data_IF_678930641910
#
_entry.id   IF_678930641910
#
_cell.length_a   1.000
_cell.length_b   1.000
_cell.length_c   1.000
_cell.angle_alpha   90.00
_cell.angle_beta   90.00
_cell.angle_gamma   90.00
#
_symmetry.space_group_name_H-M   'P 1'
#
loop_
_entity.id
_entity.type
_entity.pdbx_description
1 polymer ?
#
# COMPACT_ATOMS: atom_id res chain seq x y z
N UNK A 1 13.95 -11.50 8.44
CA UNK A 1 12.80 -11.21 8.17
C UNK A 1 11.82 -10.89 9.53
N UNK A 2 11.60 -11.14 10.49
CA UNK A 2 10.83 -11.26 11.45
C UNK A 2 10.24 -10.17 11.65
N UNK A 3 11.83 -9.17 12.48
CA UNK A 3 11.37 -7.97 12.75
C UNK A 3 10.98 -6.73 11.59
N UNK A 4 11.14 -6.98 10.34
CA UNK A 4 10.56 -6.60 9.50
C UNK A 4 9.09 -6.50 9.03
N UNK A 5 8.58 -7.84 9.72
CA UNK A 5 7.07 -8.64 9.52
C UNK A 5 5.84 -8.00 10.81
N UNK A 6 6.84 -7.62 12.00
CA UNK A 6 6.18 -7.29 12.62
C UNK A 6 6.09 -5.17 12.50
N UNK A 7 6.63 -5.06 12.22
CA UNK A 7 6.85 -3.86 11.57
C UNK A 7 5.84 -3.40 10.84
N UNK A 8 5.54 -4.26 9.39
CA UNK A 8 4.27 -4.14 8.65
C UNK A 8 3.17 -4.08 9.08
N UNK A 9 3.35 -5.34 10.24
CA UNK A 9 1.91 -5.84 10.71
C UNK A 9 1.00 -4.14 11.44
N UNK A 10 2.20 -3.89 12.24
CA UNK A 10 2.44 -2.45 13.03
C UNK A 10 1.01 -1.58 12.28
N UNK A 11 2.54 -1.43 10.71
CA UNK A 11 1.81 -0.18 9.90
C UNK A 11 0.27 -0.52 9.30
N UNK A 12 0.17 -1.98 9.14
CA UNK A 12 -1.65 -2.18 8.51
C UNK A 12 -2.40 -1.97 9.26
N UNK A 13 -2.33 -1.92 10.75
CA UNK A 13 -3.04 -1.52 11.72
C UNK A 13 -2.61 0.11 12.12
N UNK A 14 -2.27 0.90 11.64
CA UNK A 14 -1.86 2.05 11.45
C UNK A 14 -2.92 2.45 10.06
N UNK A 15 -3.23 1.59 8.77
CA UNK A 15 -3.90 1.96 7.45
C UNK A 15 -4.81 1.79 8.47
N UNK A 16 -5.66 0.66 8.74
CA UNK A 16 -6.79 0.18 9.41
C UNK A 16 -7.79 2.08 9.89
N UNK A 17 -6.66 2.40 11.46
CA UNK A 17 -6.79 3.09 11.43
C UNK A 17 -7.56 4.32 10.40
N UNK A 18 -6.42 4.70 9.71
CA UNK A 18 -6.41 6.58 8.80
C UNK A 18 -7.17 5.88 7.94
N UNK A 19 -7.68 4.74 7.40
CA UNK A 19 -9.30 4.79 6.01
C UNK A 19 -10.14 4.87 6.95
N UNK A 20 -10.38 4.08 8.26
CA UNK A 20 -11.69 4.04 8.97
C UNK A 20 -12.51 5.39 8.88
N UNK A 21 -14.06 4.88 8.17
CA UNK A 21 -14.66 6.40 8.14
C UNK A 21 -14.72 6.78 6.75
N UNK A 22 -13.71 5.60 5.80
CA UNK A 22 -13.74 6.30 4.58
C UNK A 22 -14.64 5.75 3.81
N UNK A 23 -15.29 6.13 2.74
CA UNK A 23 -16.23 5.90 1.59
C UNK A 23 -16.08 6.16 0.50
N UNK A 24 -16.62 5.80 -0.32
CA UNK A 24 -16.50 5.58 -1.77
C UNK A 24 -16.87 7.18 -2.32
N UNK A 25 -17.53 8.16 -1.58
CA UNK A 25 -17.36 9.38 -1.78
C UNK A 25 -15.87 10.41 -1.65
N UNK A 26 -14.75 9.44 -0.88
CA UNK A 26 -13.71 9.70 -0.85
C UNK A 26 -12.58 9.03 -1.87
N UNK A 27 -13.02 8.41 -2.63
CA UNK A 27 -11.80 7.67 -3.66
C UNK A 27 -11.71 8.55 -4.43
N UNK A 28 -12.24 9.42 -5.25
CA UNK A 28 -11.38 9.93 -5.78
C UNK A 28 -11.51 11.85 -5.39
N UNK A 29 -11.69 12.15 -4.10
CA UNK A 29 -11.66 13.79 -3.72
C UNK A 29 -10.29 14.01 -3.53
N UNK A 30 -9.79 14.66 -4.31
CA UNK A 30 -8.77 15.86 -4.52
C UNK A 30 -8.66 16.94 -3.55
N UNK A 31 -8.34 17.00 -2.46
CA UNK A 31 -8.62 18.01 -1.45
C UNK A 31 -7.92 19.10 -1.75
N UNK A 32 -7.23 19.19 -2.90
CA UNK A 32 -6.25 20.57 -3.29
C UNK A 32 -5.96 19.83 -4.87
N UNK A 33 -5.61 20.93 -6.52
CA UNK A 33 -5.11 20.61 -7.02
C UNK A 33 -3.82 19.43 -7.07
N UNK A 34 -3.87 18.94 -7.98
CA UNK A 34 -2.91 17.81 -8.21
C UNK A 34 -2.72 17.03 -7.02
N UNK A 35 -3.20 17.00 -5.63
CA UNK A 35 -3.46 16.07 -4.49
C UNK A 35 -3.24 14.51 -5.36
N UNK A 36 -2.93 13.71 -4.37
CA UNK A 36 -3.44 12.12 -4.55
C UNK A 36 -4.58 12.19 -4.43
N UNK A 37 -5.11 11.22 -4.45
CA UNK A 37 -6.73 10.71 -4.23
C UNK A 37 -6.86 9.36 -2.99
N UNK A 38 -7.47 9.14 -2.01
CA UNK A 38 -7.56 8.27 -1.03
C UNK A 38 -7.86 6.86 -1.53
N UNK A 39 -8.68 6.52 -2.58
CA UNK A 39 -8.55 6.20 -3.09
C UNK A 39 -7.01 5.47 -4.87
N UNK A 40 -6.49 6.45 -5.05
CA UNK A 40 -5.15 6.35 -5.18
C UNK A 40 -4.06 5.69 -4.32
N UNK A 41 -3.69 6.36 -3.31
CA UNK A 41 -3.13 6.03 -2.48
C UNK A 41 -3.08 4.92 -1.93
N UNK A 42 -4.41 4.22 -1.49
CA UNK A 42 -4.71 2.75 -1.06
C UNK A 42 -4.57 1.44 -1.77
N UNK A 43 -4.88 1.86 -3.53
CA UNK A 43 -4.68 0.95 -4.18
C UNK A 43 -3.21 0.96 -4.71
N UNK A 44 -2.20 2.16 -4.93
CA UNK A 44 -0.77 2.08 -4.67
C UNK A 44 -0.23 1.27 -4.03
N UNK A 45 -0.41 1.43 -2.54
CA UNK A 45 -0.12 0.53 -1.56
C UNK A 45 -0.77 -1.22 -1.77
N UNK A 46 -1.43 -1.39 -2.45
CA UNK A 46 -2.09 -2.87 -3.13
C UNK A 46 -1.27 -3.51 -3.68
N UNK A 47 -0.92 -2.63 -5.32
CA UNK A 47 -0.40 -3.29 -6.39
C UNK A 47 0.89 -3.16 -6.12
N UNK A 48 1.77 -2.61 -4.70
CA UNK A 48 3.29 -2.55 -4.29
C UNK A 48 3.38 -3.55 -3.77
N UNK A 49 2.65 -4.01 -2.72
CA UNK A 49 2.76 -5.07 -1.92
C UNK A 49 2.47 -6.09 -2.49
N UNK A 50 1.46 -6.43 -3.38
CA UNK A 50 1.17 -7.34 -4.33
C UNK A 50 2.76 -7.58 -5.80
N UNK A 51 3.05 -6.42 -5.85
CA UNK A 51 4.99 -7.06 -6.19
C UNK A 51 5.63 -7.62 -5.37
N UNK A 52 5.46 -7.23 -4.05
CA UNK A 52 6.64 -7.44 -3.26
C UNK A 52 6.16 -9.11 -2.79
N UNK A 53 4.86 -9.70 -3.01
CA UNK A 53 4.14 -11.16 -2.83
C UNK A 53 4.79 -11.94 -3.97
N UNK A 54 4.86 -11.17 -5.44
CA UNK A 54 5.31 -12.05 -6.73
C UNK A 54 7.27 -12.48 -6.29
N UNK A 55 7.69 -11.20 -5.82
CA UNK A 55 9.08 -11.57 -5.58
C UNK A 55 9.35 -12.72 -4.70
N UNK A 56 8.11 -12.84 -3.59
CA UNK A 56 8.37 -13.60 -2.63
C UNK A 56 7.69 -15.11 -3.25
N UNK A 57 7.46 -15.47 -4.55
CA UNK A 57 6.76 -16.78 -5.20
C UNK A 57 5.71 -17.07 -5.44
N UNK A 58 4.78 -15.64 -4.86
CA UNK A 58 3.28 -15.64 -4.88
C UNK A 58 2.82 -15.11 -6.62
N UNK A 59 1.55 -15.72 -6.64
CA UNK A 59 0.87 -14.83 -7.96
C UNK A 59 -0.11 -13.77 -7.89
N UNK A 60 -0.37 -13.42 -8.47
CA UNK A 60 -0.96 -11.75 -8.49
C UNK A 60 -2.49 -12.07 -7.78
N UNK A 61 -2.44 -11.32 -6.59
CA UNK A 61 -3.56 -11.13 -6.30
C UNK A 61 -4.85 -9.74 -6.82
N UNK A 62 -3.96 -8.82 -6.59
CA UNK A 62 -4.63 -7.89 -7.64
C UNK A 62 -5.32 -7.74 -8.50
N UNK A 63 -6.33 -7.38 -8.90
CA UNK A 63 -6.63 -7.30 -10.44
C UNK A 63 -5.73 -6.49 -11.22
N UNK A 64 -5.68 -7.29 -12.36
CA UNK A 64 -4.46 -7.18 -13.77
C UNK A 64 -5.00 -5.12 -14.07
N UNK A 65 -6.23 -5.05 -14.20
CA UNK A 65 -6.40 -3.89 -14.80
C UNK A 65 -6.22 -2.66 -13.33
N UNK A 66 -5.82 -2.97 -12.11
CA UNK A 66 -5.79 -2.14 -10.98
C UNK A 66 -3.95 -1.43 -11.52
N UNK A 67 -3.04 -2.54 -11.96
CA UNK A 67 -1.57 -2.02 -12.57
C UNK A 67 -1.92 -0.67 -13.57
N UNK A 68 -2.47 -0.62 -14.56
CA UNK A 68 -2.95 0.70 -15.14
C UNK A 68 -3.22 1.91 -14.42
N UNK A 69 -3.95 1.96 -13.12
CA UNK A 69 -4.60 2.77 -12.28
C UNK A 69 -3.96 3.32 -11.22
N UNK A 70 -2.67 2.47 -10.55
CA UNK A 70 -2.25 2.33 -9.45
C UNK A 70 -0.72 2.15 -9.35
N UNK A 71 -0.06 1.91 -10.42
CA UNK A 71 1.21 1.44 -10.67
C UNK A 71 2.46 3.05 -10.18
N UNK A 72 3.34 2.53 -10.44
CA UNK A 72 4.38 4.23 -10.42
C UNK A 72 4.08 4.35 -11.76
N UNK A 73 4.07 5.99 -10.94
CA UNK A 73 3.92 6.52 -12.87
C UNK A 73 2.58 7.10 -13.29
N UNK A 74 1.53 6.24 -12.90
CA UNK A 74 0.10 6.56 -12.66
C UNK A 74 -0.29 7.76 -12.04
N UNK A 75 -1.39 8.30 -12.89
CA UNK A 75 -2.32 9.84 -12.02
C UNK A 75 -3.18 9.40 -11.75
N UNK A 76 -3.68 10.60 -10.31
CA UNK A 76 -5.28 10.03 -9.88
C UNK A 76 -5.97 10.55 -10.70
N UNK A 77 -7.13 10.01 -10.78
CA UNK A 77 -8.47 10.55 -11.00
C UNK A 77 -9.10 10.80 -10.46
N UNK A 78 -9.66 11.60 -10.56
CA UNK A 78 -10.96 12.53 -9.90
C UNK A 78 -12.45 11.87 -10.03
N UNK A 79 -12.56 11.12 -11.22
CA UNK A 79 -13.85 10.74 -11.25
C UNK A 79 -13.62 8.89 -10.65
N UNK A 80 -14.70 8.95 -9.79
CA UNK A 80 -14.97 7.63 -9.02
C UNK A 80 -15.10 6.80 -9.27
N UNK A 81 -16.14 6.69 -10.98
CA UNK A 81 -16.40 5.42 -11.48
C UNK A 81 -15.15 4.81 -12.37
N UNK A 82 -13.96 5.48 -12.16
CA UNK A 82 -12.53 4.81 -12.32
C UNK A 82 -12.05 4.06 -11.35
N UNK A 83 -12.58 4.30 -9.99
CA UNK A 83 -12.15 3.29 -8.57
C UNK A 83 -12.64 2.61 -8.31
N UNK A 84 -12.46 1.27 -8.23
CA UNK A 84 -13.33 0.10 -7.41
C UNK A 84 -13.48 1.01 -6.34
N UNK A 85 -14.60 0.13 -5.26
CA UNK A 85 -15.11 0.74 -4.22
C UNK A 85 -14.15 0.99 -2.92
N UNK A 86 -14.11 1.72 -2.21
CA UNK A 86 -13.28 2.13 -0.75
C UNK A 86 -13.26 0.64 -0.24
N UNK A 87 -14.08 0.14 0.23
CA UNK A 87 -14.24 -0.92 0.49
C UNK A 87 -13.00 -1.89 -0.10
N UNK A 88 -13.22 -2.26 -1.16
CA UNK A 88 -12.73 -3.08 -2.18
C UNK A 88 -11.18 -2.79 -1.93
N UNK A 89 -10.68 -1.76 -2.12
CA UNK A 89 -9.55 -0.93 -1.89
C UNK A 89 -9.00 -1.36 -0.83
N UNK A 90 -9.36 -0.96 0.25
CA UNK A 90 -9.09 -1.54 1.58
C UNK A 90 -8.55 -2.58 2.51
N UNK A 91 -10.02 -3.30 1.87
CA UNK A 91 -9.66 -5.03 1.89
C UNK A 91 -8.47 -5.33 1.18
N UNK A 92 -8.52 -5.06 -0.03
CA UNK A 92 -7.19 -5.88 -0.72
C UNK A 92 -5.77 -5.25 -0.58
N UNK A 93 -5.71 -4.67 -0.07
CA UNK A 93 -4.43 -3.98 0.25
C UNK A 93 -4.55 -4.77 2.14
N UNK A 94 -4.74 -4.82 2.50
CA UNK A 94 -5.27 -5.74 3.93
C UNK A 94 -4.73 -7.12 2.81
N UNK A 95 -5.42 -7.84 2.55
CA UNK A 95 -4.82 -9.04 2.55
C UNK A 95 -3.93 -9.67 2.15
N UNK A 96 -3.65 -8.15 0.64
CA UNK A 96 -1.63 -8.33 0.32
C UNK A 96 -1.31 -8.30 1.49
N UNK A 97 -0.94 -6.98 2.12
CA UNK A 97 -0.06 -7.30 3.21
C UNK A 97 -0.05 -8.46 3.61
N UNK A 98 -1.32 -8.76 4.68
CA UNK A 98 -1.11 -10.15 5.13
C UNK A 98 -0.27 -11.27 4.79
N UNK A 99 -0.70 -11.46 3.35
CA UNK A 99 -0.25 -13.06 2.52
C UNK A 99 1.24 -12.65 2.08
N UNK A 100 1.58 -11.33 2.25
CA UNK A 100 2.81 -10.98 2.11
C UNK A 100 3.89 -11.36 3.21
N UNK A 101 3.72 -10.55 4.25
CA UNK A 101 4.20 -11.24 5.29
C UNK A 101 4.38 -12.60 5.37
N UNK A 102 3.01 -13.21 5.50
CA UNK A 102 3.42 -14.94 6.07
C UNK A 102 4.76 -15.26 4.15
N UNK A 103 4.93 -14.75 3.20
CA UNK A 103 5.18 -15.05 2.04
C UNK A 103 6.59 -14.62 2.22
N UNK A 104 7.16 -13.59 2.63
CA UNK A 104 8.31 -12.93 3.10
C UNK A 104 9.07 -14.31 3.99
N UNK A 105 8.16 -14.32 4.72
CA UNK A 105 8.89 -15.64 5.90
C UNK A 105 9.28 -16.80 5.61
N UNK A 106 8.26 -17.46 4.48
CA UNK A 106 8.63 -18.67 4.04
C UNK A 106 9.10 -18.40 2.71
N UNK A 107 9.85 -17.17 2.24
CA UNK A 107 10.56 -17.32 0.88
C UNK A 107 12.21 -17.59 0.97
N UNK A 108 12.59 -18.83 0.69
CA UNK A 108 13.75 -18.96 0.55
C UNK A 108 14.60 -17.57 -0.32
N UNK A 109 15.86 -17.36 1.13
CA UNK A 109 16.71 -16.24 1.25
C UNK A 109 17.51 -15.98 -0.08
N UNK A 110 17.92 -17.52 -1.03
CA UNK A 110 18.24 -17.28 -2.27
C UNK A 110 17.56 -17.17 -3.61
N UNK A 111 16.30 -16.95 -3.32
CA UNK A 111 15.08 -16.76 -4.23
C UNK A 111 15.05 -15.22 -3.93
N UNK A 112 15.55 -14.24 -3.21
CA UNK A 112 15.22 -12.99 -2.89
C UNK A 112 16.82 -12.38 -2.80
N UNK A 113 18.30 -13.23 -3.13
CA UNK A 113 19.01 -12.58 -3.08
C UNK A 113 19.66 -11.79 -4.51
N UNK A 114 18.67 -12.18 -5.61
CA UNK A 114 18.67 -11.77 -7.01
C UNK A 114 18.73 -10.60 -6.96
N UNK A 115 19.43 -9.95 -7.92
CA UNK A 115 18.86 -8.10 -8.23
C UNK A 115 17.82 -7.92 -8.45
N UNK A 116 17.49 -6.80 -8.15
CA UNK A 116 16.19 -6.35 -8.09
C UNK A 116 15.44 -5.81 -9.35
N UNK A 117 14.49 -6.36 -9.50
CA UNK A 117 14.05 -6.35 -11.19
C UNK A 117 13.20 -4.85 -11.18
N UNK A 118 13.17 -3.88 -10.21
CA UNK A 118 12.52 -3.02 -10.45
C UNK A 118 13.76 -1.74 -10.33
N UNK A 119 14.08 -1.92 -11.52
CA UNK A 119 15.14 -0.86 -12.81
C UNK A 119 15.54 0.41 -11.69
N UNK A 120 14.21 1.25 -11.23
CA UNK A 120 14.37 2.84 -11.16
C UNK A 120 15.15 2.82 -9.69
N UNK A 121 14.91 1.94 -8.95
CA UNK A 121 14.93 1.95 -7.20
C UNK A 121 16.48 0.78 -7.28
N UNK A 122 17.04 -0.10 -7.99
CA UNK A 122 18.08 -0.87 -8.40
C UNK A 122 19.46 -0.34 -7.76
N UNK A 123 19.86 1.00 -7.93
CA UNK A 123 21.00 1.77 -7.22
C UNK A 123 20.80 1.42 -5.63
N UNK A 124 19.72 1.50 -5.37
CA UNK A 124 19.76 2.00 -3.46
C UNK A 124 19.39 0.41 -2.77
N UNK A 125 18.49 -0.53 -3.60
CA UNK A 125 18.20 -1.67 -3.50
C UNK A 125 18.54 -2.60 -4.34
N UNK A 126 20.01 -3.11 -4.66
CA UNK A 126 19.94 -4.14 -4.84
C UNK A 126 19.95 -5.20 -5.49
N UNK A 127 19.18 -6.24 -4.36
CA UNK A 127 18.42 -7.05 -4.13
C UNK A 127 17.04 -7.33 -3.99
N UNK A 128 16.45 -8.43 -4.76
CA UNK A 128 14.58 -8.69 -4.29
C UNK A 128 14.12 -8.19 -2.81
N UNK A 129 15.34 -9.10 -1.63
CA UNK A 129 15.41 -8.86 -0.81
C UNK A 129 15.12 -7.14 0.17
N UNK A 130 16.37 -6.80 -0.17
CA UNK A 130 16.30 -5.41 0.15
C UNK A 130 14.61 -4.47 0.03
N UNK A 131 14.58 -4.99 -1.45
CA UNK A 131 13.40 -4.30 -1.87
C UNK A 131 11.72 -5.00 -1.45
N UNK A 132 11.81 -6.34 -1.18
CA UNK A 132 10.50 -6.82 -0.19
C UNK A 132 10.78 -5.92 1.02
N UNK A 133 11.82 -5.75 1.92
CA UNK A 133 11.96 -5.43 2.97
C UNK A 133 10.92 -3.45 2.86
N UNK A 134 11.60 -2.87 2.25
CA UNK A 134 11.36 -1.29 1.84
C UNK A 134 9.74 -1.51 1.63
N UNK A 135 8.94 -2.41 0.71
CA UNK A 135 7.95 -2.64 0.45
C UNK A 135 6.88 -2.60 1.96
N UNK A 136 7.60 -3.51 2.26
CA UNK A 136 6.75 -3.67 3.71
C UNK A 136 6.76 -2.85 4.73
N UNK A 137 7.73 -1.64 4.74
CA UNK A 137 7.84 -0.65 5.56
C UNK A 137 8.03 0.70 5.09
N UNK A 138 9.24 1.48 4.87
CA UNK A 138 9.53 2.35 4.31
C UNK A 138 8.61 3.08 3.40
N UNK A 139 8.12 2.46 2.56
CA UNK A 139 6.89 2.66 1.08
C UNK A 139 5.75 2.67 1.66
N UNK A 140 5.05 1.98 2.62
CA UNK A 140 3.79 1.81 2.96
C UNK A 140 3.67 3.32 4.04
N UNK A 141 4.56 3.22 4.95
CA UNK A 141 4.96 4.29 5.85
C UNK A 141 4.59 5.63 5.39
N UNK A 142 5.84 5.81 4.58
CA UNK A 142 5.37 6.97 3.19
C UNK A 142 4.16 7.35 3.07
N UNK A 143 3.53 6.33 2.15
CA UNK A 143 2.10 6.22 1.52
C UNK A 143 1.03 6.81 2.80
N UNK A 144 1.30 5.94 3.38
CA UNK A 144 0.47 6.15 5.20
C UNK A 144 0.75 7.87 5.88
N UNK A 145 1.52 8.39 5.50
CA UNK A 145 1.64 9.90 5.45
C UNK A 145 0.99 10.38 5.06
N UNK A 146 1.03 10.35 3.56
CA UNK A 146 0.57 10.66 2.57
C UNK A 146 -0.78 10.99 2.95
N UNK A 147 -1.59 9.84 3.30
CA UNK A 147 -3.23 9.79 3.71
C UNK A 147 -3.34 10.95 4.95
N UNK A 148 -2.64 10.47 6.03
CA UNK A 148 -2.95 11.20 7.16
C UNK A 148 -3.02 12.72 6.45
N UNK A 149 -1.85 13.50 6.02
CA UNK A 149 -2.00 14.45 5.50
C UNK A 149 -3.39 14.69 4.51
N UNK A 150 -3.57 13.91 3.60
CA UNK A 150 -4.63 13.92 3.05
C UNK A 150 -6.20 14.35 3.69
N UNK A 151 -6.19 13.04 4.74
CA UNK A 151 -7.90 13.64 5.59
C UNK A 151 -7.66 14.69 6.43
N UNK A 152 -6.08 15.45 6.85
CA UNK A 152 -6.33 16.61 7.00
C UNK A 152 -6.64 17.57 6.32
N UNK A 153 -6.26 17.57 5.01
CA UNK A 153 -6.65 18.38 3.84
C UNK A 153 -7.98 18.00 3.38
N UNK A 154 -8.35 17.40 3.85
CA UNK A 154 -10.20 16.74 3.31
C UNK A 154 -10.89 17.71 4.68
N UNK A 155 -10.51 17.84 5.46
CA UNK A 155 -11.64 18.11 6.96
C UNK A 155 -11.93 17.35 7.87
N UNK A 156 -10.59 15.93 7.64
CA UNK A 156 -11.24 14.50 8.16
C UNK A 156 -11.00 15.05 9.51
N UNK A 157 -11.58 14.49 10.87
CA UNK A 157 -10.61 14.17 12.19
C UNK A 157 -9.90 13.30 12.11
N UNK A 158 -8.45 13.58 12.32
CA UNK A 158 -7.71 12.47 12.89
C UNK A 158 -8.20 11.34 14.00
N UNK A 159 -7.69 10.36 13.31
CA UNK A 159 -8.12 9.16 13.97
C UNK A 159 -6.89 8.55 15.00
N UNK A 160 -7.06 8.47 16.33
CA UNK A 160 -6.25 8.30 17.10
C UNK A 160 -6.83 7.50 17.75
N UNK A 161 -5.74 6.21 18.30
CA UNK A 161 -5.81 4.81 19.12
C UNK A 161 -7.24 5.01 20.27
N UNK A 162 -7.26 6.43 20.68
CA UNK A 162 -8.77 6.21 21.61
C UNK A 162 -9.75 6.06 21.30
N UNK A 163 -9.69 6.26 20.07
CA UNK A 163 -11.42 6.15 19.16
C UNK A 163 -11.59 4.67 18.67
N UNK A 164 -10.92 3.80 18.67
CA UNK A 164 -11.22 2.34 18.76
C UNK A 164 -11.37 1.48 19.99
N UNK A 165 -11.52 2.25 20.79
CA UNK A 165 -11.84 1.44 21.89
C UNK A 165 -13.22 1.93 22.61
N UNK A 166 -14.52 2.17 22.12
CA UNK A 166 -15.17 2.82 22.36
C UNK A 166 -16.41 1.70 21.89
#
# INVERSE_FOLDING_TARGET
>A
MQAIVVQCRFLMREMEMIVSGLGDDHRALQPRPGAKTAGWLIGHIAVTGDFGRRLCGRTPLCPKEWRALFNPGSHPSVNADEYPSMEMLCRTAQDVYRDLCDAALAADPASLAVETPYVPVRAAMPTADIFVRYLMTGHVAYHLGQLTEWRAAAGLAPRNQADSAA
#
